data_IF_147561221585
#
_entry.id   IF_147561221585
#
_cell.length_a   1.000
_cell.length_b   1.000
_cell.length_c   1.000
_cell.angle_alpha   90.00
_cell.angle_beta   90.00
_cell.angle_gamma   90.00
#
_symmetry.space_group_name_H-M   'P 1'
#
loop_
_entity.id
_entity.type
_entity.pdbx_description
1 polymer ?
#
# COMPACT_ATOMS: atom_id res chain seq x y z
N UNK A 1 -6.37 13.54 -0.98
CA UNK A 1 -7.20 13.10 0.51
C UNK A 1 -7.30 12.15 1.04
N UNK A 2 -6.81 11.11 0.80
CA UNK A 2 -7.30 9.42 1.35
C UNK A 2 -7.04 9.22 2.73
N UNK A 3 -6.87 10.09 3.93
CA UNK A 3 -6.65 9.89 5.05
C UNK A 3 -7.53 8.91 5.47
N UNK A 4 -7.55 7.71 4.84
CA UNK A 4 -8.64 6.43 5.48
C UNK A 4 -8.53 6.40 7.25
N UNK A 5 -9.41 7.07 8.23
CA UNK A 5 -9.01 6.96 9.26
C UNK A 5 -9.11 5.29 10.00
N UNK A 6 -8.96 4.65 8.65
CA UNK A 6 -9.23 3.18 8.98
C UNK A 6 -7.63 2.64 9.01
N UNK A 7 -6.82 2.89 8.38
CA UNK A 7 -5.45 2.51 8.05
C UNK A 7 -4.40 3.25 9.22
N UNK A 8 -3.17 2.25 9.69
CA UNK A 8 -2.00 2.69 10.32
C UNK A 8 -1.52 3.44 9.72
N UNK A 9 -0.88 4.23 10.46
CA UNK A 9 0.29 5.00 9.75
C UNK A 9 1.37 5.25 10.85
N UNK A 10 2.86 5.20 10.14
CA UNK A 10 3.40 5.14 10.57
C UNK A 10 3.99 6.49 10.93
N UNK A 11 4.26 6.93 11.96
CA UNK A 11 5.09 8.31 13.02
C UNK A 11 6.43 7.96 13.40
N UNK A 12 7.32 9.51 12.96
CA UNK A 12 8.15 9.50 13.52
C UNK A 12 8.43 10.50 14.80
N UNK A 13 7.77 10.16 16.56
CA UNK A 13 7.93 11.01 17.51
C UNK A 13 9.27 10.94 18.03
N UNK A 14 9.90 12.01 18.54
CA UNK A 14 11.19 12.15 19.13
C UNK A 14 12.15 10.85 18.67
N UNK A 15 12.26 10.88 17.19
CA UNK A 15 13.85 10.39 16.64
C UNK A 15 13.21 8.55 16.80
N UNK A 16 12.54 8.68 17.64
CA UNK A 16 12.05 6.63 17.38
C UNK A 16 10.93 6.31 16.43
N UNK A 17 11.16 5.42 15.51
CA UNK A 17 10.03 5.17 14.53
C UNK A 17 9.00 4.33 15.28
N UNK A 18 7.53 4.62 15.08
CA UNK A 18 6.52 4.13 15.46
C UNK A 18 5.70 3.77 14.65
N UNK A 19 5.08 2.66 14.61
CA UNK A 19 4.00 2.37 14.17
C UNK A 19 2.63 2.52 14.72
N UNK A 20 1.60 2.91 14.65
CA UNK A 20 0.73 3.80 15.05
C UNK A 20 -0.33 2.39 14.40
N UNK A 21 -0.44 1.48 15.14
CA UNK A 21 -2.16 0.22 14.87
C UNK A 21 -3.68 1.15 14.92
N UNK A 22 -4.32 1.50 13.81
CA UNK A 22 -5.71 1.91 14.58
C UNK A 22 -6.39 1.21 14.77
N UNK A 23 -7.07 0.99 16.28
CA UNK A 23 -7.78 -0.22 16.90
C UNK A 23 -8.78 -0.88 15.70
N UNK A 24 -9.50 0.01 14.75
CA UNK A 24 -10.52 -0.18 13.72
C UNK A 24 -9.55 -1.23 12.77
N UNK A 25 -8.47 -1.25 12.56
CA UNK A 25 -7.37 -2.00 11.49
C UNK A 25 -7.05 -3.27 12.03
N UNK A 26 -6.92 -3.22 13.11
CA UNK A 26 -6.47 -4.19 14.47
C UNK A 26 -7.78 -5.47 14.56
N UNK A 27 -8.66 -4.93 15.10
CA UNK A 27 -10.01 -5.48 15.24
C UNK A 27 -10.43 -6.56 14.19
N UNK A 28 -10.54 -5.46 12.94
CA UNK A 28 -11.02 -6.12 11.71
C UNK A 28 -10.15 -7.14 11.14
N UNK A 29 -9.01 -7.24 11.89
CA UNK A 29 -7.95 -8.59 11.26
C UNK A 29 -7.88 -9.66 12.16
N UNK A 30 -7.78 -9.00 13.69
CA UNK A 30 -7.65 -9.79 14.48
C UNK A 30 -8.66 -10.66 14.95
N UNK A 31 -10.04 -10.31 14.32
CA UNK A 31 -11.50 -10.44 14.58
C UNK A 31 -11.72 -11.95 13.20
N UNK A 32 -10.93 -12.03 12.03
CA UNK A 32 -10.87 -12.92 11.15
C UNK A 32 -9.65 -13.96 11.35
N UNK A 33 -8.91 -13.75 12.57
CA UNK A 33 -7.50 -14.55 13.23
C UNK A 33 -6.34 -14.29 12.25
N UNK A 34 -6.32 -13.27 11.48
CA UNK A 34 -5.39 -13.69 10.56
C UNK A 34 -3.71 -13.26 10.63
N UNK A 35 -3.15 -13.43 11.29
CA UNK A 35 -1.52 -12.85 11.95
C UNK A 35 -1.08 -12.34 10.89
N UNK A 36 -1.15 -13.42 9.36
CA UNK A 36 -0.24 -12.52 8.54
C UNK A 36 -1.11 -10.91 7.57
N UNK A 37 -1.46 -11.09 8.14
CA UNK A 37 -2.32 -10.05 7.27
C UNK A 37 -2.03 -8.48 7.71
N UNK A 38 -1.81 -8.61 9.58
CA UNK A 38 -1.28 -7.52 10.37
C UNK A 38 -0.13 -7.87 10.30
N UNK A 39 0.59 -8.91 9.59
CA UNK A 39 2.51 -9.06 9.44
C UNK A 39 2.49 -7.70 8.08
N UNK A 40 1.45 -8.14 7.27
CA UNK A 40 1.72 -7.48 6.20
C UNK A 40 1.40 -5.77 5.85
N UNK A 41 0.83 -5.77 6.85
CA UNK A 41 0.57 -4.02 7.56
C UNK A 41 1.43 -3.98 8.22
N UNK A 42 1.79 -4.14 9.29
CA UNK A 42 3.23 -4.44 10.10
C UNK A 42 4.28 -3.47 8.84
N UNK A 43 4.80 -4.77 8.30
CA UNK A 43 6.11 -4.72 6.97
C UNK A 43 5.64 -3.78 6.24
N UNK A 44 4.30 -3.39 5.73
CA UNK A 44 4.59 -2.01 4.87
C UNK A 44 4.66 -0.74 5.57
N UNK A 45 4.21 -0.53 6.65
CA UNK A 45 4.87 0.81 7.52
C UNK A 45 6.39 0.99 8.37
N UNK A 46 6.77 -0.67 8.34
CA UNK A 46 8.11 -0.75 8.32
C UNK A 46 8.91 -0.37 7.04
N UNK A 47 8.59 -0.83 6.02
CA UNK A 47 9.22 -0.72 4.40
C UNK A 47 9.69 1.11 4.80
N UNK A 48 8.56 1.85 4.95
CA UNK A 48 8.47 3.29 5.06
C UNK A 48 9.46 3.49 5.93
N UNK A 49 10.08 3.44 6.72
CA UNK A 49 10.71 3.50 7.97
C UNK A 49 12.41 3.24 7.10
N UNK A 50 12.48 2.00 6.68
CA UNK A 50 13.69 1.48 5.96
C UNK A 50 14.49 2.14 5.34
N UNK A 51 13.35 2.54 4.01
CA UNK A 51 13.63 3.19 2.72
C UNK A 51 13.34 4.24 2.93
N UNK A 52 13.68 5.38 4.44
CA UNK A 52 13.58 7.01 4.65
C UNK A 52 12.37 7.57 3.62
N UNK A 53 11.21 6.76 3.18
CA UNK A 53 10.26 7.27 2.48
C UNK A 53 9.49 8.57 3.24
N UNK A 54 9.50 8.91 4.23
CA UNK A 54 9.21 9.83 5.36
C UNK A 54 10.04 11.00 5.42
N UNK A 55 11.02 10.88 4.94
CA UNK A 55 11.90 12.12 4.59
C UNK A 55 12.10 12.97 3.38
N UNK A 56 12.31 11.67 2.30
CA UNK A 56 11.55 12.63 1.03
C UNK A 56 10.99 13.98 0.57
N UNK A 57 9.96 14.08 1.11
CA UNK A 57 8.79 15.00 0.57
C UNK A 57 9.34 16.17 1.25
N UNK A 58 10.35 16.18 2.26
CA UNK A 58 11.22 17.23 2.92
C UNK A 58 12.20 17.63 2.18
N UNK A 59 13.02 16.66 1.88
CA UNK A 59 14.11 16.83 0.60
C UNK A 59 13.85 17.57 -0.28
N UNK A 60 12.84 16.81 -0.54
CA UNK A 60 12.35 17.98 -2.24
C UNK A 60 11.75 18.86 -2.18
N UNK A 61 11.19 19.39 -0.48
CA UNK A 61 10.75 20.87 -0.60
C UNK A 61 11.88 21.62 -0.45
N UNK A 62 12.88 21.13 0.07
CA UNK A 62 14.02 22.25 0.18
C UNK A 62 14.82 22.04 -1.07
N UNK A 63 14.79 21.24 -2.00
CA UNK A 63 15.73 21.78 -3.47
C UNK A 63 14.83 22.55 -4.45
N UNK A 64 13.85 23.13 -3.96
CA UNK A 64 12.76 23.77 -4.24
C UNK A 64 11.45 23.29 -5.37
N UNK A 65 10.07 23.51 -4.53
CA UNK A 65 9.02 22.38 -4.67
C UNK A 65 8.79 22.38 -6.37
N UNK A 66 9.23 22.90 -7.00
CA UNK A 66 8.52 23.06 -8.65
C UNK A 66 8.47 21.98 -9.24
N UNK A 67 8.75 20.48 -8.68
CA UNK A 67 8.56 19.50 -9.87
C UNK A 67 7.29 18.30 -8.29
N UNK A 68 6.10 19.00 -8.30
CA UNK A 68 5.53 18.21 -7.81
C UNK A 68 4.95 17.16 -8.06
N UNK A 69 5.47 16.71 -9.73
CA UNK A 69 5.27 15.50 -10.35
C UNK A 69 5.72 14.76 -10.08
N UNK A 70 7.13 14.67 -9.88
CA UNK A 70 8.30 13.58 -9.09
C UNK A 70 8.76 13.28 -7.54
N UNK A 71 7.76 14.49 -6.98
CA UNK A 71 7.29 14.05 -5.35
C UNK A 71 5.80 13.46 -5.61
N UNK A 72 5.24 13.45 -6.34
CA UNK A 72 3.75 12.51 -6.57
C UNK A 72 4.99 10.89 -7.22
N UNK A 73 5.16 10.75 -8.03
CA UNK A 73 5.80 9.86 -8.38
C UNK A 73 6.58 9.40 -7.78
N UNK A 74 7.39 9.67 -7.05
CA UNK A 74 7.99 9.05 -5.94
C UNK A 74 7.19 8.17 -4.76
N UNK A 75 6.26 9.36 -4.44
CA UNK A 75 5.30 8.47 -3.74
C UNK A 75 4.50 7.30 -3.87
N UNK A 76 4.11 7.27 -4.91
CA UNK A 76 3.64 6.31 -6.18
C UNK A 76 4.85 5.20 -5.74
N UNK A 77 6.11 4.80 -5.92
CA UNK A 77 6.76 4.13 -6.37
C UNK A 77 7.09 3.82 -4.46
N UNK A 78 7.71 4.70 -3.55
CA UNK A 78 7.64 4.02 -2.14
C UNK A 78 6.47 3.36 -1.75
N UNK A 79 5.41 3.78 -1.96
CA UNK A 79 3.72 2.44 -1.55
C UNK A 79 4.41 0.79 -1.92
N UNK A 80 4.60 0.86 -3.71
CA UNK A 80 4.76 -0.37 -4.23
C UNK A 80 6.47 -1.35 -3.69
N UNK A 81 7.03 -0.26 -3.04
CA UNK A 81 8.21 -0.97 -2.47
C UNK A 81 8.08 -1.40 -0.78
N UNK A 82 7.38 -0.34 -0.33
CA UNK A 82 6.78 -0.60 1.28
C UNK A 82 5.51 -1.89 0.68
N UNK A 83 4.84 -1.98 -0.51
CA UNK A 83 4.36 -3.55 -0.36
C UNK A 83 4.65 -4.66 -0.72
N UNK A 84 6.05 -4.57 -1.11
CA UNK A 84 6.61 -5.54 -1.31
C UNK A 84 7.73 -5.97 -0.19
N UNK A 85 7.65 -4.98 0.89
CA UNK A 85 8.33 -5.55 1.95
C UNK A 85 7.42 -5.86 3.05
N UNK A 86 5.53 -5.35 3.29
CA UNK A 86 4.38 -6.05 3.50
C UNK A 86 4.29 -7.03 3.47
N UNK A 87 5.01 -7.91 2.14
CA UNK A 87 4.38 -9.27 1.28
C UNK A 87 5.98 -10.10 1.89
N UNK A 88 6.48 -9.48 1.81
CA UNK A 88 7.91 -10.14 2.34
C UNK A 88 7.43 -11.04 3.73
N UNK A 89 7.19 -10.10 4.54
CA UNK A 89 6.90 -9.88 5.93
C UNK A 89 5.73 -10.82 6.40
N UNK A 90 4.69 -11.32 5.36
CA UNK A 90 3.47 -11.50 4.87
C UNK A 90 3.55 -13.07 4.96
N UNK A 91 4.42 -13.68 4.20
CA UNK A 91 5.12 -15.08 3.73
C UNK A 91 3.54 -15.18 2.63
N UNK A 92 2.55 -14.61 2.54
CA UNK A 92 1.71 -15.15 1.32
C UNK A 92 0.75 -14.10 0.69
N UNK A 93 0.94 -14.43 -0.78
CA UNK A 93 0.41 -13.59 -1.43
C UNK A 93 -1.00 -13.00 -1.14
N UNK A 94 -2.02 -14.19 -0.72
CA UNK A 94 -3.00 -14.12 -0.70
C UNK A 94 -3.86 -13.17 0.65
N UNK A 95 -2.92 -13.10 1.68
CA UNK A 95 -2.89 -12.89 3.16
C UNK A 95 -2.53 -11.41 2.40
N UNK A 96 -1.57 -10.94 1.56
CA UNK A 96 -1.07 -9.69 1.72
C UNK A 96 -1.94 -8.86 0.46
N UNK A 97 -2.51 -9.45 -0.35
CA UNK A 97 -4.04 -9.28 -0.75
C UNK A 97 -5.11 -8.82 -0.11
N UNK A 98 -5.58 -9.21 0.78
CA UNK A 98 -6.78 -9.22 1.42
C UNK A 98 -6.28 -7.98 2.34
N UNK A 99 -5.32 -8.37 2.72
CA UNK A 99 -4.69 -7.08 3.72
C UNK A 99 -4.88 -5.38 3.22
N UNK A 100 -4.42 -5.56 1.84
CA UNK A 100 -4.58 -4.37 1.37
C UNK A 100 -5.86 -4.31 1.01
N UNK A 101 -6.69 -5.14 0.75
CA UNK A 101 -8.86 -5.09 0.32
C UNK A 101 -9.18 -4.17 1.51
N UNK A 102 -8.74 -4.49 2.66
CA UNK A 102 -9.31 -4.13 3.86
C UNK A 102 -8.70 -3.12 3.96
N UNK A 103 -7.76 -2.56 3.76
CA UNK A 103 -7.04 -0.97 4.31
C UNK A 103 -8.04 -0.21 3.10
N UNK A 104 -8.62 -0.68 2.19
CA UNK A 104 -8.49 -0.06 1.11
C UNK A 104 -10.41 0.19 1.20
N UNK A 105 -11.21 -1.11 0.66
CA UNK A 105 -12.51 -0.84 0.96
C UNK A 105 -13.14 -1.04 1.98
N UNK A 106 -12.74 -1.58 3.45
CA UNK A 106 -12.98 -1.91 4.35
C UNK A 106 -13.33 -3.34 4.69
N UNK A 107 -13.52 -3.92 6.03
CA UNK A 107 -13.24 -5.35 6.23
C UNK A 107 -14.59 -5.95 6.01
N UNK A 108 -15.54 -5.14 5.85
CA UNK A 108 -16.80 -5.97 5.63
C UNK A 108 -16.87 -6.03 3.59
N UNK A 109 -16.90 -5.91 2.83
CA UNK A 109 -16.16 -5.43 1.55
C UNK A 109 -15.74 -6.56 0.69
N UNK A 110 -13.99 -6.59 1.66
CA UNK A 110 -12.99 -6.60 1.27
C UNK A 110 -13.39 -7.98 1.02
N UNK A 111 -13.89 -9.02 1.75
CA UNK A 111 -14.38 -10.46 1.81
C UNK A 111 -15.32 -11.00 0.16
N UNK A 112 -16.31 -9.96 -0.04
CA UNK A 112 -17.04 -10.00 -1.36
C UNK A 112 -15.96 -9.37 -3.01
N UNK A 113 -14.86 -9.21 -2.27
CA UNK A 113 -13.70 -8.63 -3.41
C UNK A 113 -13.95 -9.80 -4.68
N UNK A 114 -14.00 -9.80 -5.83
CA UNK A 114 -13.53 -10.47 -6.39
C UNK A 114 -12.62 -10.61 -7.29
N UNK A 115 -10.97 -10.99 -6.54
CA UNK A 115 -9.44 -10.28 -6.90
C UNK A 115 -9.19 -10.62 -8.46
N UNK A 116 -9.97 -11.52 -9.11
CA UNK A 116 -9.42 -11.87 -10.76
C UNK A 116 -10.10 -10.63 -11.61
N UNK A 117 -11.35 -10.81 -11.39
CA UNK A 117 -12.29 -9.34 -11.85
C UNK A 117 -11.43 -8.18 -11.90
N UNK A 118 -11.34 -7.80 -10.30
CA UNK A 118 -10.73 -6.47 -10.28
C UNK A 118 -9.53 -6.41 -11.15
N UNK A 119 -8.49 -7.77 -10.97
CA UNK A 119 -7.34 -7.87 -12.27
C UNK A 119 -7.24 -7.48 -13.71
N UNK A 120 -8.61 -8.37 -14.02
CA UNK A 120 -8.82 -8.19 -15.16
C UNK A 120 -9.45 -7.00 -15.68
N UNK A 121 -10.16 -6.16 -14.89
CA UNK A 121 -10.45 -4.45 -15.21
C UNK A 121 -9.69 -4.24 -15.23
N UNK A 122 -8.22 -4.44 -14.54
CA UNK A 122 -7.05 -3.36 -14.35
C UNK A 122 -6.47 -4.01 -15.94
N UNK A 123 -6.41 -4.58 -15.94
CA UNK A 123 -5.85 -4.74 -17.60
C UNK A 123 -6.56 -4.30 -18.87
N UNK A 124 -7.85 -4.24 -18.39
CA UNK A 124 -8.31 -3.65 -19.85
C UNK A 124 -8.76 -2.19 -19.64
N UNK A 125 -8.69 -1.46 -18.45
CA UNK A 125 -9.29 -0.19 -18.44
C UNK A 125 -7.44 0.58 -18.42
N UNK A 126 -6.28 0.08 -17.93
CA UNK A 126 -5.17 0.99 -17.30
C UNK A 126 -4.36 1.87 -18.17
N UNK A 127 -4.53 1.53 -19.70
CA UNK A 127 -3.93 2.30 -21.00
C UNK A 127 -5.14 3.52 -21.32
N UNK A 128 -6.48 3.67 -20.26
CA UNK A 128 -7.71 4.65 -21.12
C UNK A 128 -6.75 6.38 -20.47
N UNK A 129 -6.61 6.99 -21.14
CA UNK A 129 -6.69 8.52 -21.00
C UNK A 129 -6.69 9.05 -19.52
N UNK A 130 -8.00 9.27 -19.25
CA UNK A 130 -8.34 9.54 -18.04
C UNK A 130 -8.00 9.11 -16.55
N UNK A 131 -7.67 7.41 -17.11
CA UNK A 131 -6.99 6.15 -15.76
C UNK A 131 -5.69 7.00 -15.58
N UNK A 132 -4.86 7.57 -16.50
CA UNK A 132 -3.50 7.49 -16.61
C UNK A 132 -3.64 9.16 -16.67
N UNK A 133 -4.38 10.09 -16.51
CA UNK A 133 -4.37 11.56 -16.08
C UNK A 133 -4.74 11.63 -14.86
N UNK A 134 -5.48 10.75 -14.01
CA UNK A 134 -6.01 10.59 -12.88
C UNK A 134 -5.01 10.42 -12.08
N UNK A 135 -3.90 9.02 -12.68
CA UNK A 135 -2.79 8.18 -12.14
C UNK A 135 -1.59 9.61 -11.43
N UNK A 136 -1.17 10.06 -12.65
CA UNK A 136 0.01 11.27 -12.58
C UNK A 136 -0.78 12.84 -11.64
N UNK A 137 -2.00 13.03 -11.22
CA UNK A 137 -2.04 13.75 -10.07
C UNK A 137 -2.41 12.91 -8.91
N UNK A 138 -2.30 11.56 -8.72
CA UNK A 138 -2.53 10.92 -7.83
C UNK A 138 -1.86 10.84 -6.32
N UNK A 139 -1.41 10.98 -5.25
CA UNK A 139 -0.76 10.35 -4.13
C UNK A 139 -0.38 9.33 -4.41
N UNK A 140 -1.54 8.45 -4.15
CA UNK A 140 -1.10 7.02 -3.96
C UNK A 140 -1.20 5.94 -5.22
N UNK A 141 -0.85 5.08 -5.77
CA UNK A 141 -1.18 3.89 -6.46
C UNK A 141 -2.65 3.66 -6.73
N UNK A 142 -3.42 3.64 -7.93
CA UNK A 142 -4.58 2.66 -7.81
C UNK A 142 -4.12 1.34 -7.04
N UNK A 143 -5.40 0.93 -6.56
CA UNK A 143 -5.50 -0.53 -5.69
C UNK A 143 -5.32 -1.45 -6.82
N UNK A 144 -5.75 -1.51 -7.83
CA UNK A 144 -6.00 -2.53 -9.10
C UNK A 144 -3.91 -2.29 -9.41
N UNK A 145 -3.31 -1.46 -9.54
CA UNK A 145 -2.11 -1.05 -10.05
C UNK A 145 -1.34 -2.03 -8.54
N UNK A 146 -1.41 -1.64 -7.61
CA UNK A 146 -0.71 -2.18 -6.23
C UNK A 146 -1.19 -3.48 -6.15
N UNK A 147 -2.15 -4.08 -6.29
CA UNK A 147 -2.53 -5.88 -6.64
C UNK A 147 -1.78 -6.53 -7.83
N UNK A 148 -1.95 -5.71 -8.84
CA UNK A 148 -0.80 -6.65 -9.65
C UNK A 148 1.00 -6.43 -9.62
N UNK A 149 1.10 -4.97 -9.14
CA UNK A 149 2.61 -5.29 -8.44
C UNK A 149 3.04 -6.26 -7.24
N UNK A 150 1.83 -6.66 -6.60
CA UNK A 150 1.92 -7.72 -5.58
C UNK A 150 1.75 -8.64 -5.90
N UNK A 151 1.41 -9.29 -6.86
CA UNK A 151 1.46 -10.92 -7.93
C UNK A 151 2.46 -10.62 -8.28
N UNK A 152 2.84 -10.20 -9.52
CA UNK A 152 4.45 -10.27 -9.58
C UNK A 152 5.50 -10.10 -9.23
N UNK A 153 5.26 -9.43 -7.58
CA UNK A 153 6.55 -9.63 -6.09
C UNK A 153 6.89 -10.53 -6.03
N UNK A 154 5.18 -11.22 -5.65
CA UNK A 154 5.32 -13.01 -5.01
C UNK A 154 5.95 -13.82 -5.84
N UNK A 155 5.72 -13.75 -7.21
CA UNK A 155 6.48 -14.28 -8.37
C UNK A 155 7.93 -14.10 -8.29
N UNK A 156 8.08 -12.83 -8.12
CA UNK A 156 9.70 -12.89 -7.85
C UNK A 156 10.69 -12.98 -6.14
N UNK A 157 9.24 -13.27 -5.58
CA UNK A 157 9.98 -13.93 -4.18
C UNK A 157 9.84 -14.98 -3.76
N UNK A 158 9.47 -15.70 -4.70
CA UNK A 158 8.59 -17.17 -4.98
C UNK A 158 8.14 -17.33 -3.05
N UNK A 159 7.04 -16.45 -3.28
CA UNK A 159 6.09 -16.44 -2.12
C UNK A 159 4.88 -17.02 -3.02
N UNK A 160 4.37 -18.23 -2.37
CA UNK A 160 3.13 -19.09 -2.37
C UNK A 160 1.84 -18.41 -2.82
N UNK A 161 0.75 -18.48 -3.77
CA UNK A 161 -0.15 -17.74 -4.18
C UNK A 161 -1.09 -18.22 -3.14
#
# INVERSE_FOLDING_TARGET
MQHNIWSAFATKIWGRRMVVLLSGAVDSILLKGNLQQLAWLVGHELGHHRAGHLDFVRKLANVGGWCIWVGLWYSRRAELTCDRAGLYCAGSLKASQLALMNATVGAQLASHVNLDEAAMQWHQHRREFFVQYRTLYATHPHLLARLDHLSNAATELAIAG
#
